data_IF_789072312757
#
_entry.id   IF_789072312757
#
_cell.length_a   1.000
_cell.length_b   1.000
_cell.length_c   1.000
_cell.angle_alpha   90.00
_cell.angle_beta   90.00
_cell.angle_gamma   90.00
#
_symmetry.space_group_name_H-M   'P 1'
#
loop_
_entity.id
_entity.type
_entity.pdbx_description
1 polymer ?
#
# COMPACT_ATOMS: atom_id res chain seq x y z
N UNK A 1 12.28 8.43 4.30
CA UNK A 1 11.91 7.42 3.27
C UNK A 1 10.91 8.32 2.00
N UNK A 2 11.42 7.97 0.76
CA UNK A 2 10.77 8.61 -0.37
C UNK A 2 9.30 7.93 -1.20
N UNK A 3 7.93 7.81 -0.43
CA UNK A 3 6.99 7.15 -1.09
C UNK A 3 6.32 8.07 -1.90
N UNK A 4 5.17 7.67 -2.68
CA UNK A 4 4.33 8.23 -3.72
C UNK A 4 3.28 7.51 -3.37
N UNK A 5 2.37 8.93 -3.24
CA UNK A 5 1.24 8.87 -2.71
C UNK A 5 0.24 9.80 -3.85
N UNK A 6 -0.91 9.00 -4.22
CA UNK A 6 -1.87 10.03 -5.42
C UNK A 6 -0.75 10.67 -6.74
N UNK A 7 0.69 9.65 -7.23
CA UNK A 7 1.26 10.14 -7.94
C UNK A 7 2.68 10.92 -7.82
N UNK A 8 2.21 11.27 -6.33
CA UNK A 8 3.39 12.53 -5.91
C UNK A 8 4.04 11.90 -4.87
N UNK A 9 5.49 12.68 -5.24
CA UNK A 9 6.63 11.87 -4.21
C UNK A 9 6.43 13.00 -2.82
N UNK A 10 6.77 12.00 -1.53
CA UNK A 10 6.81 12.45 -0.43
C UNK A 10 8.09 11.89 0.53
N UNK A 11 8.98 12.64 1.13
CA UNK A 11 9.51 12.19 2.17
C UNK A 11 9.25 12.02 3.66
N UNK A 12 8.45 11.05 3.84
CA UNK A 12 7.97 10.67 5.14
C UNK A 12 8.69 9.48 5.79
N UNK A 13 9.00 10.43 7.10
CA UNK A 13 9.70 9.50 8.40
C UNK A 13 8.58 8.73 9.27
N UNK A 14 9.31 8.03 10.13
CA UNK A 14 8.12 6.88 11.13
C UNK A 14 7.92 8.31 12.44
N UNK A 15 9.03 9.41 12.47
CA UNK A 15 8.67 9.98 13.56
C UNK A 15 7.90 11.41 13.11
N UNK A 16 7.75 12.24 11.60
CA UNK A 16 6.82 12.60 10.87
C UNK A 16 5.41 12.05 10.77
N UNK A 17 5.55 11.09 11.07
CA UNK A 17 4.25 10.39 10.87
C UNK A 17 3.58 10.19 12.02
N UNK A 18 4.09 9.78 13.72
CA UNK A 18 3.66 10.22 14.51
C UNK A 18 3.53 11.51 15.34
N UNK A 19 4.23 12.40 15.05
CA UNK A 19 4.14 13.47 14.98
C UNK A 19 2.71 14.68 14.46
N UNK A 20 2.43 14.26 13.31
CA UNK A 20 1.63 14.83 12.52
C UNK A 20 0.18 14.29 13.16
N UNK A 21 0.53 13.08 13.89
CA UNK A 21 -0.77 12.50 14.29
C UNK A 21 -1.31 12.66 15.64
N UNK A 22 -0.24 13.45 16.26
CA UNK A 22 -0.43 14.15 18.11
C UNK A 22 -1.39 14.38 17.66
N UNK A 23 -2.45 14.47 18.77
CA UNK A 23 -3.79 15.66 19.28
C UNK A 23 -4.82 15.33 17.47
N UNK A 24 -4.75 13.97 16.83
CA UNK A 24 -5.42 13.77 15.67
C UNK A 24 -6.56 12.59 16.47
N UNK A 25 -8.08 12.91 16.49
CA UNK A 25 -8.85 11.56 17.08
C UNK A 25 -8.77 11.36 16.11
N UNK A 26 -8.95 9.37 16.51
CA UNK A 26 -9.71 8.52 15.44
C UNK A 26 -10.94 8.30 14.96
N UNK A 27 -11.16 7.86 13.59
CA UNK A 27 -12.22 8.03 13.60
C UNK A 27 -12.44 6.63 13.66
N UNK A 28 -13.84 6.21 13.23
CA UNK A 28 -13.97 4.70 13.66
C UNK A 28 -13.64 3.77 12.31
N UNK A 29 -12.88 2.79 12.56
CA UNK A 29 -11.90 2.03 11.98
C UNK A 29 -13.31 0.98 10.81
N UNK A 30 -13.61 1.74 9.63
CA UNK A 30 -14.71 0.87 8.95
C UNK A 30 -14.17 -0.46 8.10
N UNK A 31 -12.85 -0.18 7.85
CA UNK A 31 -11.98 -0.70 6.87
C UNK A 31 -10.70 -0.49 7.34
N UNK A 32 -9.52 -0.83 5.93
CA UNK A 32 -7.98 -0.82 6.20
C UNK A 32 -7.94 0.21 7.30
N UNK A 33 -6.76 0.05 8.62
CA UNK A 33 -6.62 0.74 9.71
C UNK A 33 -4.93 0.60 9.52
N UNK A 34 -4.19 1.43 10.44
CA UNK A 34 -3.11 1.40 11.01
C UNK A 34 -2.90 1.82 12.25
N UNK A 35 -1.87 1.12 13.39
CA UNK A 35 -1.15 1.39 14.62
C UNK A 35 -0.14 2.20 14.69
N UNK A 36 -0.85 3.76 14.85
CA UNK A 36 0.22 5.02 14.91
C UNK A 36 0.38 4.64 16.60
N UNK A 37 1.61 5.09 17.14
CA UNK A 37 1.48 4.87 18.67
C UNK A 37 0.90 3.66 19.54
N UNK A 38 -0.13 4.00 20.10
CA UNK A 38 -1.01 3.25 21.18
C UNK A 38 -2.56 2.81 20.29
N UNK A 39 -2.82 3.71 19.30
CA UNK A 39 -4.08 3.91 18.61
C UNK A 39 -4.42 3.33 17.51
N UNK A 40 -5.42 3.24 16.83
CA UNK A 40 -5.74 2.35 15.79
C UNK A 40 -6.37 3.81 14.39
N UNK A 41 -6.21 3.61 13.52
CA UNK A 41 -6.49 4.89 12.61
C UNK A 41 -6.89 4.23 11.09
N UNK A 42 -7.95 4.70 10.34
CA UNK A 42 -7.97 4.53 9.09
C UNK A 42 -7.04 5.09 8.29
N UNK A 43 -6.75 4.13 7.55
CA UNK A 43 -5.41 4.68 6.83
C UNK A 43 -6.01 5.93 6.06
N UNK A 44 -7.22 6.24 5.39
CA UNK A 44 -7.54 7.27 4.82
C UNK A 44 -7.69 8.81 5.48
N UNK A 45 -7.60 8.83 6.80
CA UNK A 45 -7.66 9.23 7.49
C UNK A 45 -5.82 9.95 7.55
N UNK A 46 -5.31 9.13 7.87
CA UNK A 46 -3.65 8.96 8.18
C UNK A 46 -2.65 9.53 6.75
N UNK A 47 -3.47 8.97 5.95
CA UNK A 47 -2.75 9.15 4.59
C UNK A 47 -3.11 11.31 4.19
N UNK A 48 -4.28 11.76 4.73
CA UNK A 48 -5.01 13.06 4.49
C UNK A 48 -4.10 13.99 5.50
N UNK A 49 -3.61 13.32 7.02
CA UNK A 49 -3.36 14.36 7.52
C UNK A 49 -1.71 14.37 7.34
N UNK A 50 -1.24 13.38 6.99
CA UNK A 50 0.49 13.54 6.87
C UNK A 50 0.73 14.10 5.61
N UNK A 51 -0.27 13.46 4.41
CA UNK A 51 0.17 14.38 3.02
C UNK A 51 -0.72 15.59 2.71
N UNK A 52 -1.65 16.10 3.19
CA UNK A 52 -2.19 16.90 3.42
C UNK A 52 -3.41 17.31 1.97
N UNK A 53 -3.52 16.04 1.37
CA UNK A 53 -4.60 15.78 0.25
C UNK A 53 -5.61 15.01 0.56
N UNK A 54 -6.80 15.48 -0.65
CA UNK A 54 -7.88 14.66 0.06
C UNK A 54 -8.03 13.51 -0.11
N UNK A 55 -9.05 12.76 0.60
CA UNK A 55 -8.77 11.05 0.60
C UNK A 55 -9.27 10.54 -0.77
N UNK A 56 -10.18 11.45 -2.05
CA UNK A 56 -10.45 11.42 -3.15
C UNK A 56 -8.90 10.73 -4.07
N UNK A 57 -7.73 11.47 -3.80
CA UNK A 57 -6.80 11.70 -4.70
C UNK A 57 -6.07 10.10 -4.39
N UNK A 58 -6.26 9.71 -3.44
CA UNK A 58 -5.27 8.31 -2.75
C UNK A 58 -6.39 7.34 -2.40
N UNK A 59 -5.51 5.79 -3.14
CA UNK A 59 -5.92 5.06 -2.40
C UNK A 59 -5.53 4.29 -0.99
N UNK A 60 -6.52 3.91 -0.40
CA UNK A 60 -6.57 2.84 0.71
C UNK A 60 -5.13 2.11 0.55
N UNK A 61 -4.64 1.27 0.16
CA UNK A 61 -3.71 0.62 -0.11
C UNK A 61 -2.53 1.30 -0.72
N UNK A 62 -2.37 2.28 -1.12
CA UNK A 62 -1.22 2.78 -1.33
C UNK A 62 -0.91 3.47 0.01
N UNK A 63 -1.50 4.04 0.89
CA UNK A 63 -1.31 4.47 2.35
C UNK A 63 -0.92 3.55 3.01
N UNK A 64 -1.42 1.98 3.35
CA UNK A 64 -1.16 0.32 3.57
C UNK A 64 0.27 0.14 3.57
N UNK A 65 0.42 0.24 2.18
CA UNK A 65 1.99 -0.01 1.54
C UNK A 65 2.93 1.00 2.10
N UNK A 66 2.55 2.24 1.46
CA UNK A 66 3.41 3.23 2.45
C UNK A 66 3.51 3.55 4.25
N UNK A 67 2.60 3.14 4.88
CA UNK A 67 3.17 2.87 6.19
C UNK A 67 3.81 1.61 6.39
N UNK A 68 3.59 0.45 5.58
CA UNK A 68 4.12 -0.93 6.37
C UNK A 68 5.48 -0.86 5.81
N UNK A 69 6.01 0.03 4.60
CA UNK A 69 7.32 0.65 4.30
C UNK A 69 7.69 1.13 5.55
N UNK A 70 7.01 2.32 5.83
CA UNK A 70 7.88 2.80 7.26
C UNK A 70 7.78 1.99 8.55
N UNK A 71 7.65 0.62 8.81
CA UNK A 71 7.65 -0.25 9.60
C UNK A 71 6.03 0.18 10.61
N UNK A 72 5.43 0.79 10.18
CA UNK A 72 4.47 0.66 11.15
C UNK A 72 3.15 -0.76 10.93
N UNK A 73 2.59 -0.98 11.70
CA UNK A 73 1.66 -2.12 11.89
C UNK A 73 0.26 -1.59 11.05
N UNK A 74 -0.08 -2.51 9.62
CA UNK A 74 -1.41 -2.16 9.32
C UNK A 74 -2.32 -3.50 8.98
N UNK A 75 -3.54 -3.43 9.56
CA UNK A 75 -4.88 -3.77 9.36
C UNK A 75 -5.74 -3.91 8.02
N UNK A 76 -5.78 -5.40 8.04
CA UNK A 76 -6.83 -5.11 6.48
C UNK A 76 -8.16 -5.15 7.00
N UNK A 77 -9.16 -4.56 6.15
CA UNK A 77 -10.41 -4.56 6.82
C UNK A 77 -10.94 -5.92 6.79
N UNK A 78 -11.83 -6.12 8.06
CA UNK A 78 -12.77 -7.71 8.16
C UNK A 78 -13.23 -7.64 6.64
N UNK A 79 -13.31 -8.73 6.00
CA UNK A 79 -13.48 -9.24 5.12
C UNK A 79 -12.86 -8.93 3.85
N UNK A 80 -12.01 -8.36 3.63
CA UNK A 80 -11.25 -8.18 2.52
C UNK A 80 -10.12 -9.49 2.52
N UNK A 81 -10.67 -10.38 1.92
CA UNK A 81 -10.11 -11.72 1.31
C UNK A 81 -8.57 -11.16 0.91
N UNK A 82 -7.96 -11.78 1.56
CA UNK A 82 -6.04 -10.79 0.93
C UNK A 82 -5.96 -11.46 -0.65
N UNK A 83 -6.36 -10.77 -1.28
CA UNK A 83 -6.00 -10.44 -3.14
C UNK A 83 -4.50 -10.77 -2.69
N UNK A 84 -4.16 -11.76 -3.44
CA UNK A 84 -2.41 -12.25 -3.49
C UNK A 84 -1.92 -10.88 -4.52
N UNK A 85 -0.63 -10.19 -4.01
CA UNK A 85 -0.34 -9.03 -4.88
C UNK A 85 -0.23 -9.37 -6.51
N UNK A 86 -0.34 -8.14 -7.17
CA UNK A 86 -0.44 -8.18 -8.30
C UNK A 86 0.96 -8.91 -9.02
N UNK A 87 1.18 -10.25 -9.12
CA UNK A 87 2.16 -11.18 -9.28
C UNK A 87 1.81 -11.43 -10.91
N UNK A 88 2.20 -10.15 -11.85
CA UNK A 88 2.10 -10.33 -13.07
C UNK A 88 2.19 -8.72 -13.46
N UNK A 89 3.40 -7.92 -13.72
CA UNK A 89 3.56 -6.95 -15.09
C UNK A 89 3.04 -7.72 -16.19
N UNK A 90 2.21 -6.53 -16.60
CA UNK A 90 1.92 -6.62 -18.03
C UNK A 90 2.87 -7.81 -18.95
N UNK A 91 4.34 -7.10 -18.38
CA UNK A 91 5.33 -8.26 -19.10
C UNK A 91 5.63 -9.49 -18.97
N UNK A 92 5.19 -9.81 -18.19
CA UNK A 92 5.40 -11.28 -17.66
C UNK A 92 4.67 -11.94 -18.40
N UNK A 93 3.25 -11.45 -18.47
CA UNK A 93 1.86 -11.90 -19.15
C UNK A 93 2.51 -12.33 -20.42
N UNK A 94 3.14 -11.10 -21.28
CA UNK A 94 3.45 -11.19 -22.67
C UNK A 94 4.68 -11.66 -22.62
N UNK A 95 5.80 -12.38 -21.93
CA UNK A 95 6.89 -13.05 -22.33
C UNK A 95 6.05 -14.87 -22.13
N UNK A 96 4.79 -14.99 -21.48
CA UNK A 96 5.07 -16.29 -21.21
C UNK A 96 4.17 -16.51 -22.64
N UNK A 97 3.20 -15.72 -23.25
CA UNK A 97 2.43 -15.91 -24.39
C UNK A 97 3.13 -15.83 -25.90
N UNK A 98 4.61 -15.20 -25.47
CA UNK A 98 5.99 -15.43 -26.52
C UNK A 98 6.61 -16.16 -26.56
N UNK A 99 6.65 -17.52 -26.17
CA UNK A 99 7.63 -18.14 -25.30
C UNK A 99 7.62 -19.77 -25.42
N UNK A 100 6.50 -20.02 -26.13
CA UNK A 100 6.05 -21.66 -26.43
C UNK A 100 6.69 -22.62 -27.80
N UNK A 101 7.88 -22.10 -27.77
CA UNK A 101 8.40 -23.13 -28.95
C UNK A 101 9.36 -24.08 -28.11
N UNK A 102 8.39 -25.06 -27.33
CA UNK A 102 9.67 -26.51 -26.73
C UNK A 102 10.24 -27.00 -27.96
N UNK A 103 11.58 -27.13 -27.76
CA UNK A 103 12.59 -27.91 -28.45
C UNK A 103 12.47 -29.39 -28.48
N UNK A 104 11.59 -29.79 -29.36
CA UNK A 104 11.83 -31.61 -29.32
C UNK A 104 13.11 -32.34 -29.54
N UNK A 105 14.11 -32.76 -28.78
CA UNK A 105 15.00 -33.71 -28.73
C UNK A 105 14.17 -34.68 -29.90
N UNK A 106 15.09 -34.95 -31.29
CA UNK A 106 14.89 -35.94 -32.01
C UNK A 106 16.05 -36.87 -31.58
N UNK A 107 15.37 -37.91 -31.01
CA UNK A 107 16.54 -39.39 -30.91
C UNK A 107 16.83 -39.46 -32.63
N UNK A 108 17.81 -40.58 -32.23
CA UNK A 108 17.84 -41.26 -33.74
C UNK A 108 19.54 -41.16 -33.85
#
# INVERSE_FOLDING_TARGET
>A
MRCVIARYPFDLTKGGVVESMKGVTPEPVTGESVTVGRRRYPVKQVGEVVTRQDRRDFSAGEVTRAMARLGFTCHAAPGATPTPAPDATPVQTASALLGGSTTTPLDG
#
